data_IF_140979716250
#
_entry.id   IF_140979716250
#
_cell.length_a   1.000
_cell.length_b   1.000
_cell.length_c   1.000
_cell.angle_alpha   90.00
_cell.angle_beta   90.00
_cell.angle_gamma   90.00
#
_symmetry.space_group_name_H-M   'P 1'
#
loop_
_entity.id
_entity.type
_entity.pdbx_description
1 polymer ?
#
# COMPACT_ATOMS: atom_id res chain seq x y z
N UNK A 1 10.15 12.06 -42.28
CA UNK A 1 11.32 12.17 -41.08
C UNK A 1 11.26 11.24 -40.18
N UNK A 2 11.60 9.95 -40.50
CA UNK A 2 11.60 8.65 -39.38
C UNK A 2 12.68 9.55 -38.21
N UNK A 3 12.46 10.02 -37.19
CA UNK A 3 13.27 10.06 -36.04
C UNK A 3 13.48 8.25 -35.20
N UNK A 4 14.90 8.32 -35.18
CA UNK A 4 15.31 7.37 -34.59
C UNK A 4 15.24 7.15 -33.61
N UNK A 5 14.66 7.15 -32.47
CA UNK A 5 13.81 8.21 -30.83
C UNK A 5 15.08 6.46 -30.19
N UNK A 6 16.19 6.97 -29.70
CA UNK A 6 17.04 6.74 -28.56
C UNK A 6 16.10 5.52 -27.46
N UNK A 7 15.97 4.38 -27.49
CA UNK A 7 16.02 3.20 -26.78
C UNK A 7 15.75 3.57 -25.11
N UNK A 8 15.20 4.25 -24.68
CA UNK A 8 14.79 4.38 -23.40
C UNK A 8 13.66 4.89 -22.71
N UNK A 9 12.88 3.79 -21.84
CA UNK A 9 11.15 3.54 -21.96
C UNK A 9 10.91 4.38 -20.34
N UNK A 10 12.12 5.13 -19.87
CA UNK A 10 12.24 5.54 -18.72
C UNK A 10 13.20 6.81 -19.10
N UNK A 11 12.40 7.84 -18.82
CA UNK A 11 12.53 9.70 -18.80
C UNK A 11 13.12 9.97 -17.66
N UNK A 12 14.43 10.86 -17.26
CA UNK A 12 14.92 11.41 -15.71
C UNK A 12 13.49 11.64 -14.36
N UNK A 13 12.68 11.69 -15.13
CA UNK A 13 11.68 12.60 -13.83
C UNK A 13 11.93 13.40 -13.10
N UNK A 14 11.92 12.90 -11.72
CA UNK A 14 12.02 13.80 -10.36
C UNK A 14 11.82 13.06 -8.64
N UNK A 15 13.01 13.42 -8.02
CA UNK A 15 13.38 12.82 -6.59
C UNK A 15 12.12 13.06 -5.93
N UNK A 16 11.17 13.92 -6.21
CA UNK A 16 10.12 14.42 -5.16
C UNK A 16 8.83 14.35 -6.08
N UNK A 17 7.90 14.13 -5.62
CA UNK A 17 7.06 12.97 -4.35
C UNK A 17 8.10 11.87 -4.15
N UNK A 18 8.34 11.38 -3.08
CA UNK A 18 8.44 10.43 -2.99
C UNK A 18 7.16 9.51 -2.94
N UNK A 19 7.70 7.74 -3.56
CA UNK A 19 6.51 7.02 -3.91
C UNK A 19 6.17 7.35 -5.46
N UNK A 20 5.42 6.61 -6.59
CA UNK A 20 4.53 6.75 -7.61
C UNK A 20 3.86 8.03 -7.47
N UNK A 21 3.82 8.84 -8.19
CA UNK A 21 3.35 9.75 -8.74
C UNK A 21 2.27 10.03 -10.13
N UNK A 22 1.14 9.86 -10.50
CA UNK A 22 0.69 9.99 -12.10
C UNK A 22 1.03 11.70 -12.48
N UNK A 23 1.01 11.59 -13.49
CA UNK A 23 0.08 12.77 -14.06
C UNK A 23 -0.98 12.39 -14.83
N UNK A 24 -1.25 13.36 -16.26
CA UNK A 24 -2.01 13.33 -17.03
C UNK A 24 -1.37 12.51 -18.43
N UNK A 25 -0.06 12.10 -18.60
CA UNK A 25 0.65 11.36 -19.43
C UNK A 25 1.73 10.52 -19.27
N UNK A 26 2.17 9.79 -17.40
CA UNK A 26 2.19 9.02 -17.43
C UNK A 26 2.82 9.64 -15.79
N UNK A 27 3.71 8.83 -14.83
CA UNK A 27 3.92 8.26 -13.73
C UNK A 27 5.57 8.37 -13.33
N UNK A 28 5.53 9.10 -12.52
CA UNK A 28 6.70 10.01 -12.22
C UNK A 28 6.85 8.33 -10.67
N UNK A 29 8.01 7.94 -10.61
CA UNK A 29 8.34 6.92 -9.56
C UNK A 29 10.05 7.68 -8.69
N UNK A 30 9.79 7.84 -7.61
CA UNK A 30 11.36 7.97 -6.91
C UNK A 30 11.17 7.23 -5.59
N UNK A 31 12.62 6.31 -5.13
CA UNK A 31 12.71 5.83 -4.38
C UNK A 31 13.86 5.33 -3.43
N UNK A 32 14.02 6.05 -2.23
CA UNK A 32 14.97 6.45 -1.32
C UNK A 32 15.81 5.09 -1.11
N UNK A 33 17.05 4.91 -1.64
CA UNK A 33 17.95 4.09 -1.49
C UNK A 33 19.44 4.40 -1.51
N UNK A 34 20.08 4.96 -0.19
CA UNK A 34 21.47 5.39 -0.04
C UNK A 34 22.50 4.24 -0.58
N UNK A 35 22.61 2.84 -0.36
CA UNK A 35 23.44 2.03 -0.47
C UNK A 35 23.33 0.91 -1.47
N UNK A 36 21.95 1.14 -2.38
CA UNK A 36 21.32 0.77 -3.30
C UNK A 36 22.86 0.63 -4.53
N UNK A 37 23.14 -0.11 -5.47
CA UNK A 37 24.29 0.14 -6.54
C UNK A 37 23.36 -0.20 -8.06
N UNK A 38 21.68 -0.63 -7.98
CA UNK A 38 20.74 -0.28 -9.09
C UNK A 38 19.51 -0.30 -8.66
N UNK A 39 18.60 0.14 -8.93
CA UNK A 39 17.08 -0.13 -8.75
C UNK A 39 16.54 -0.29 -9.91
N UNK A 40 16.04 -1.41 -10.09
CA UNK A 40 14.91 -2.01 -11.03
C UNK A 40 13.65 -1.53 -10.66
N UNK A 41 12.52 -1.23 -11.45
CA UNK A 41 11.16 -0.36 -11.29
C UNK A 41 10.41 -2.01 -11.72
N UNK A 42 9.46 -2.96 -11.08
CA UNK A 42 8.62 -3.55 -11.76
C UNK A 42 7.43 -3.10 -12.14
N UNK A 43 7.18 -3.07 -13.22
CA UNK A 43 5.28 -2.98 -13.79
C UNK A 43 5.00 -4.54 -13.98
N UNK A 44 3.66 -4.16 -13.46
CA UNK A 44 2.93 -5.30 -13.73
C UNK A 44 1.71 -5.81 -14.30
N UNK A 45 1.59 -6.61 -15.56
CA UNK A 45 0.02 -6.60 -16.15
C UNK A 45 -0.83 -6.52 -15.56
N UNK A 46 -2.10 -6.57 -15.98
CA UNK A 46 -3.28 -6.83 -15.19
C UNK A 46 -4.13 -7.41 -14.52
N UNK A 47 -3.75 -8.74 -14.76
CA UNK A 47 -3.55 -10.13 -13.61
C UNK A 47 -2.25 -10.25 -12.91
N UNK A 48 -1.53 -9.08 -12.85
CA UNK A 48 -0.45 -9.37 -11.84
C UNK A 48 0.91 -10.39 -11.85
N UNK A 49 0.50 -10.95 -13.05
CA UNK A 49 1.02 -12.18 -13.44
C UNK A 49 3.06 -12.01 -14.15
N UNK A 50 2.66 -11.18 -15.01
CA UNK A 50 3.84 -10.42 -15.64
C UNK A 50 4.51 -9.46 -15.70
N UNK A 51 6.13 -9.60 -14.95
CA UNK A 51 6.90 -8.81 -15.08
C UNK A 51 7.40 -7.70 -15.81
N UNK A 52 7.49 -6.91 -15.92
CA UNK A 52 8.34 -5.76 -17.12
C UNK A 52 9.53 -5.32 -16.05
N UNK A 53 10.87 -5.17 -16.50
CA UNK A 53 11.92 -4.71 -15.47
C UNK A 53 12.36 -3.13 -16.24
N UNK A 54 12.11 -1.88 -15.78
CA UNK A 54 12.71 -0.83 -16.17
C UNK A 54 13.70 -0.14 -15.21
N UNK A 55 15.01 -0.15 -15.43
CA UNK A 55 15.93 0.41 -14.48
C UNK A 55 15.80 2.09 -14.60
N UNK A 56 15.64 2.27 -13.00
CA UNK A 56 15.91 4.02 -12.59
C UNK A 56 17.19 4.15 -13.01
N UNK A 57 17.56 4.59 -13.70
CA UNK A 57 19.27 5.33 -13.82
C UNK A 57 19.59 6.88 -13.17
N UNK A 58 18.38 7.37 -12.73
CA UNK A 58 18.83 8.75 -12.43
C UNK A 58 18.87 8.44 -10.61
N UNK A 59 19.58 9.49 -10.28
CA UNK A 59 19.98 9.55 -8.45
C UNK A 59 20.41 10.56 -8.09
N UNK A 60 19.62 10.89 -7.39
CA UNK A 60 19.79 12.30 -6.91
C UNK A 60 19.55 12.17 -5.25
N UNK A 61 20.04 12.90 -4.74
CA UNK A 61 20.72 13.01 -3.15
C UNK A 61 20.23 11.34 -2.74
N UNK A 62 20.56 10.09 -3.14
CA UNK A 62 20.39 8.72 -2.30
C UNK A 62 18.65 8.21 -3.38
N UNK A 63 18.12 9.35 -3.68
CA UNK A 63 16.71 9.19 -4.54
C UNK A 63 16.73 8.42 -5.65
N UNK A 64 16.44 7.06 -6.31
CA UNK A 64 16.37 6.40 -7.41
C UNK A 64 14.87 7.12 -7.98
N UNK A 65 15.32 8.20 -9.31
CA UNK A 65 13.99 8.19 -10.09
C UNK A 65 14.09 8.09 -11.34
N UNK A 66 12.71 7.91 -11.83
CA UNK A 66 12.42 7.91 -13.26
C UNK A 66 10.49 8.03 -13.35
N UNK A 67 10.77 8.14 -14.92
CA UNK A 67 9.52 9.04 -15.44
C UNK A 67 9.08 8.04 -16.37
N UNK A 68 8.25 7.35 -16.20
CA UNK A 68 7.19 6.25 -17.18
C UNK A 68 6.13 6.95 -17.59
N UNK A 69 6.16 6.83 -19.30
CA UNK A 69 5.26 7.51 -20.07
C UNK A 69 4.18 6.39 -20.22
N UNK A 70 3.01 6.65 -20.24
CA UNK A 70 1.46 5.77 -20.60
C UNK A 70 1.23 5.26 -19.72
N UNK A 71 2.23 5.36 -18.17
CA UNK A 71 1.71 4.20 -16.62
C UNK A 71 0.70 5.17 -16.44
N UNK A 72 -0.35 4.60 -15.43
CA UNK A 72 -1.08 5.91 -15.29
C UNK A 72 -1.87 4.93 -13.68
N UNK A 73 -2.83 5.59 -13.18
CA UNK A 73 -3.51 4.82 -11.91
C UNK A 73 -4.11 3.06 -12.34
N UNK A 74 -3.80 2.58 -11.33
CA UNK A 74 -4.67 1.11 -11.99
C UNK A 74 -3.00 0.56 -11.97
N UNK A 75 -2.12 1.02 -12.15
CA UNK A 75 -0.50 -0.16 -12.46
C UNK A 75 0.07 -0.50 -11.59
N UNK A 76 0.09 -1.59 -11.59
CA UNK A 76 0.66 -2.32 -10.20
C UNK A 76 2.09 -2.36 -10.58
N UNK A 77 2.70 -2.14 -9.48
CA UNK A 77 4.18 -2.28 -9.59
C UNK A 77 4.77 -2.25 -8.21
N UNK A 78 6.07 -2.61 -8.12
CA UNK A 78 6.97 -2.96 -7.29
C UNK A 78 8.72 -2.71 -7.25
N UNK A 79 9.82 -3.01 -6.50
CA UNK A 79 11.21 -2.97 -7.06
C UNK A 79 11.94 -4.08 -6.51
N UNK A 80 12.68 -4.07 -7.48
CA UNK A 80 13.86 -4.57 -7.58
C UNK A 80 15.44 -4.29 -6.74
N UNK A 81 15.86 -3.88 -5.67
CA UNK A 81 17.02 -3.40 -4.84
C UNK A 81 18.26 -4.04 -5.23
N UNK A 82 19.30 -3.96 -6.18
CA UNK A 82 20.39 -4.80 -6.48
C UNK A 82 21.68 -3.89 -5.21
N UNK A 83 22.36 -4.80 -4.95
CA UNK A 83 23.40 -4.38 -3.48
C UNK A 83 24.18 -5.06 -2.82
N UNK A 84 25.13 -4.98 -2.01
CA UNK A 84 26.18 -5.81 -1.28
C UNK A 84 24.68 -6.92 -0.51
N UNK A 85 25.12 -8.21 -0.62
CA UNK A 85 24.87 -9.02 0.82
C UNK A 85 25.50 -9.21 1.74
N UNK A 86 26.02 -8.75 2.65
CA UNK A 86 26.87 -8.78 3.53
C UNK A 86 26.17 -8.68 4.74
N UNK A 87 25.25 -10.06 5.71
CA UNK A 87 24.74 -9.71 6.45
C UNK A 87 24.90 -9.56 7.91
N UNK A 88 26.86 -9.66 7.85
CA UNK A 88 27.62 -9.80 9.11
C UNK A 88 27.65 -7.78 9.13
N UNK A 89 27.43 -7.23 8.26
CA UNK A 89 27.64 -5.97 8.09
C UNK A 89 26.17 -5.35 7.55
N UNK A 90 24.91 -5.75 8.26
CA UNK A 90 23.71 -5.39 8.11
C UNK A 90 23.26 -5.62 6.60
N UNK A 91 24.16 -5.74 5.65
CA UNK A 91 23.76 -5.54 3.89
C UNK A 91 23.04 -6.66 3.45
N UNK A 92 21.58 -6.44 2.89
CA UNK A 92 20.44 -7.45 2.76
C UNK A 92 20.29 -7.31 1.61
N UNK A 93 21.00 -6.64 0.56
CA UNK A 93 19.85 -6.49 -0.61
C UNK A 93 20.02 -7.58 -1.28
N UNK A 94 19.29 -8.31 -1.80
CA UNK A 94 18.51 -9.26 -3.03
C UNK A 94 17.31 -8.94 -3.74
N UNK A 95 17.86 -8.81 -4.75
CA UNK A 95 17.06 -8.25 -6.11
C UNK A 95 16.08 -9.41 -6.81
N UNK A 96 16.40 -10.86 -6.12
CA UNK A 96 15.50 -11.55 -6.30
C UNK A 96 14.19 -11.56 -5.51
N UNK A 97 13.73 -10.96 -4.59
CA UNK A 97 13.01 -10.62 -3.79
C UNK A 97 12.33 -9.32 -4.85
N UNK A 98 10.99 -9.33 -4.63
CA UNK A 98 10.37 -8.18 -5.40
C UNK A 98 10.01 -7.70 -3.97
N UNK A 99 10.21 -5.90 -3.57
CA UNK A 99 9.86 -4.81 -2.75
C UNK A 99 8.79 -4.09 -3.12
N UNK A 100 8.03 -4.04 -1.61
CA UNK A 100 6.66 -2.89 -1.51
C UNK A 100 8.08 -1.30 -1.56
N UNK A 101 7.24 -0.56 -2.59
CA UNK A 101 7.37 0.56 -1.93
C UNK A 101 7.10 1.33 -1.10
N UNK A 102 7.90 1.96 0.06
CA UNK A 102 7.27 2.15 1.43
C UNK A 102 6.88 3.31 1.13
N UNK A 103 6.49 3.91 0.14
CA UNK A 103 5.66 5.39 -0.36
C UNK A 103 4.74 4.66 -0.95
N UNK A 104 4.16 3.70 -1.24
CA UNK A 104 2.51 2.91 -1.67
C UNK A 104 1.30 3.45 -0.90
N UNK A 105 0.68 3.81 -1.72
CA UNK A 105 -0.37 4.51 -1.11
C UNK A 105 -1.56 3.05 -1.23
N UNK A 106 -1.49 2.49 -1.84
CA UNK A 106 -2.60 0.83 -2.30
C UNK A 106 -1.70 0.15 -2.64
N UNK A 107 -1.95 -1.06 -1.79
CA UNK A 107 -1.39 -2.33 -1.91
C UNK A 107 -2.17 -3.40 -2.35
N UNK A 108 -1.75 -3.87 -3.45
CA UNK A 108 -2.69 -5.38 -4.06
C UNK A 108 -2.25 -6.53 -3.95
N UNK A 109 -3.60 -7.21 -3.04
CA UNK A 109 -3.30 -8.60 -2.52
C UNK A 109 -2.18 -8.60 -1.07
N UNK A 110 -2.41 -9.85 -1.03
CA UNK A 110 -1.74 -10.57 0.80
C UNK A 110 -0.37 -11.02 0.15
N UNK A 111 0.39 -11.12 1.71
CA UNK A 111 1.60 -12.15 1.81
C UNK A 111 0.92 -13.67 1.21
N UNK A 112 1.82 -14.41 0.27
CA UNK A 112 1.38 -15.71 0.45
C UNK A 112 2.90 -16.11 0.97
N UNK A 113 2.89 -16.81 2.31
CA UNK A 113 3.98 -17.29 3.33
C UNK A 113 4.41 -19.15 2.44
N UNK A 114 3.84 -19.59 1.62
CA UNK A 114 4.00 -20.33 0.93
C UNK A 114 5.06 -20.76 -0.37
N UNK A 115 5.34 -18.78 -0.93
CA UNK A 115 6.50 -18.74 -1.37
C UNK A 115 7.66 -18.26 -1.14
N UNK A 116 8.86 -18.16 -1.83
CA UNK A 116 9.85 -17.85 -0.95
C UNK A 116 10.31 -16.21 -0.76
N UNK A 117 8.92 -16.02 -0.17
CA UNK A 117 9.64 -14.34 0.44
C UNK A 117 10.63 -13.89 1.32
N UNK A 118 11.06 -14.77 1.83
CA UNK A 118 12.64 -14.77 2.48
C UNK A 118 13.68 -14.72 1.68
N UNK A 119 14.65 -13.63 2.05
CA UNK A 119 15.85 -13.26 1.52
C UNK A 119 16.66 -14.11 2.18
N UNK A 120 16.87 -15.03 3.18
CA UNK A 120 17.84 -16.26 3.01
C UNK A 120 16.89 -17.53 3.42
N UNK A 121 17.33 -18.25 3.14
CA UNK A 121 17.08 -19.94 3.29
C UNK A 121 16.35 -20.29 4.29
N UNK A 122 15.21 -20.38 4.72
CA UNK A 122 14.49 -20.63 6.09
C UNK A 122 14.76 -22.26 6.12
N UNK A 123 15.03 -22.76 7.41
CA UNK A 123 15.30 -23.60 8.37
C UNK A 123 17.23 -24.05 7.76
N UNK A 124 17.37 -22.68 7.15
CA UNK A 124 19.18 -22.72 7.53
C UNK A 124 19.66 -21.27 8.02
N UNK A 125 20.85 -21.27 8.03
CA UNK A 125 21.25 -20.05 8.24
C UNK A 125 20.54 -18.55 7.49
N UNK A 126 20.45 -17.28 8.17
CA UNK A 126 20.13 -16.38 7.86
C UNK A 126 20.95 -15.91 6.75
N UNK A 127 22.44 -16.24 7.16
CA UNK A 127 23.61 -15.51 5.90
C UNK A 127 23.17 -15.95 4.97
N UNK A 128 22.55 -17.45 4.50
CA UNK A 128 22.53 -17.69 2.99
C UNK A 128 21.46 -17.24 2.65
N UNK A 129 21.67 -16.50 0.84
CA UNK A 129 20.77 -15.74 0.34
C UNK A 129 20.20 -16.76 -0.38
N UNK A 130 18.85 -16.12 -0.59
CA UNK A 130 17.85 -17.12 -1.38
C UNK A 130 17.69 -16.52 -2.23
N UNK A 131 17.91 -17.04 -3.81
CA UNK A 131 18.09 -16.56 -5.10
C UNK A 131 16.86 -16.52 -5.71
N UNK A 132 15.90 -17.40 -5.29
CA UNK A 132 14.28 -17.34 -5.79
C UNK A 132 13.41 -16.49 -5.42
N UNK A 133 12.64 -16.46 -7.01
CA UNK A 133 12.01 -15.22 -6.77
C UNK A 133 10.59 -15.36 -6.29
N UNK A 134 10.26 -14.21 -5.88
CA UNK A 134 9.18 -14.70 -5.02
C UNK A 134 7.95 -13.18 -5.13
N UNK A 135 7.69 -12.79 -6.70
CA UNK A 135 7.20 -11.61 -7.33
C UNK A 135 5.62 -12.01 -7.04
N UNK A 136 5.23 -13.42 -7.47
CA UNK A 136 3.64 -13.93 -7.04
C UNK A 136 3.07 -14.17 -6.09
N UNK A 137 3.63 -14.19 -4.75
CA UNK A 137 3.74 -14.31 -3.61
C UNK A 137 3.76 -12.98 -2.36
N UNK A 138 4.37 -11.74 -3.34
CA UNK A 138 4.41 -10.78 -2.63
C UNK A 138 3.30 -9.46 -3.24
N UNK A 139 2.60 -8.81 -2.39
CA UNK A 139 1.87 -7.73 -2.34
C UNK A 139 2.53 -6.61 -3.61
N UNK A 140 1.92 -5.56 -4.26
CA UNK A 140 2.06 -5.05 -5.32
C UNK A 140 1.40 -3.75 -5.12
N UNK A 141 2.68 -2.73 -5.19
CA UNK A 141 2.42 -1.36 -5.04
C UNK A 141 1.00 -0.63 -6.17
N UNK A 142 0.14 0.03 -6.06
CA UNK A 142 -0.29 0.42 -6.74
C UNK A 142 -0.35 2.07 -7.13
N UNK A 143 -0.30 2.45 -8.68
CA UNK A 143 -0.28 3.70 -8.78
C UNK A 143 -1.76 4.08 -8.46
N UNK A 144 -1.82 5.20 -7.69
CA UNK A 144 -3.24 6.14 -7.78
C UNK A 144 -3.16 7.37 -7.82
N UNK A 145 -4.30 7.90 -8.42
CA UNK A 145 -4.77 9.16 -8.47
C UNK A 145 -5.62 9.23 -6.87
N UNK A 146 -4.65 10.78 -6.86
CA UNK A 146 -5.64 11.85 -5.53
C UNK A 146 -6.53 12.26 -5.82
N UNK A 147 -6.87 12.35 -6.57
CA UNK A 147 -8.71 13.21 -6.84
C UNK A 147 -9.63 12.68 -6.07
N UNK A 148 -10.32 13.50 -5.25
CA UNK A 148 -11.32 13.05 -4.66
C UNK A 148 -12.51 14.43 -4.76
N UNK A 149 -13.48 14.08 -4.30
CA UNK A 149 -14.39 14.87 -4.53
C UNK A 149 -14.86 15.46 -2.85
N UNK A 150 -14.19 15.97 -2.65
CA UNK A 150 -14.34 16.64 -0.95
C UNK A 150 -15.57 17.02 -0.77
N UNK A 151 -16.31 17.91 -1.49
CA UNK A 151 -17.59 18.58 -2.06
C UNK A 151 -17.09 19.95 -0.79
N UNK A 152 -17.75 20.31 -0.07
CA UNK A 152 -17.83 21.64 1.49
C UNK A 152 -17.32 20.57 2.97
N UNK A 153 -16.70 19.81 2.59
CA UNK A 153 -15.47 18.97 3.91
C UNK A 153 -14.75 19.74 4.20
N UNK A 154 -14.98 20.17 5.98
CA UNK A 154 -14.71 20.66 6.89
C UNK A 154 -14.37 20.03 8.50
N UNK A 155 -12.55 19.79 8.54
CA UNK A 155 -12.67 19.61 9.79
C UNK A 155 -13.02 19.52 11.19
N UNK A 156 -13.75 19.15 11.98
CA UNK A 156 -14.48 19.56 12.99
C UNK A 156 -14.06 19.97 14.07
N UNK A 157 -12.96 19.96 13.90
CA UNK A 157 -11.58 20.54 15.06
C UNK A 157 -12.33 20.52 16.32
N UNK A 158 -12.84 19.66 17.02
CA UNK A 158 -13.59 19.66 18.30
C UNK A 158 -12.04 19.83 19.31
N UNK A 159 -12.59 20.85 19.96
CA UNK A 159 -11.42 20.87 21.12
C UNK A 159 -11.42 19.66 22.21
N UNK A 160 -10.23 19.56 22.40
CA UNK A 160 -9.68 18.13 23.71
C UNK A 160 -10.28 17.87 24.75
N UNK A 161 -10.44 18.94 25.46
CA UNK A 161 -11.71 19.22 26.06
C UNK A 161 -12.92 19.26 26.23
N UNK A 162 -13.23 19.18 25.22
CA UNK A 162 -15.51 18.79 24.71
C UNK A 162 -15.24 16.92 23.67
N UNK A 163 -13.64 16.36 23.92
CA UNK A 163 -13.91 15.56 23.09
C UNK A 163 -14.01 14.67 24.01
N UNK A 164 -14.95 13.35 23.42
CA UNK A 164 -14.89 12.10 23.83
C UNK A 164 -14.52 10.96 22.80
N UNK A 165 -13.81 10.04 23.42
CA UNK A 165 -12.99 9.49 22.00
C UNK A 165 -13.63 7.60 22.42
N UNK A 166 -14.05 7.42 21.17
CA UNK A 166 -14.28 6.26 20.27
C UNK A 166 -13.41 4.83 20.41
N UNK A 167 -12.97 4.46 21.23
CA UNK A 167 -11.42 2.94 19.60
C UNK A 167 -12.87 2.25 19.26
N UNK A 168 -12.53 1.79 18.25
CA UNK A 168 -12.86 1.07 17.14
C UNK A 168 -12.47 0.10 16.22
N UNK A 169 -12.78 -0.94 16.12
CA UNK A 169 -12.41 -1.80 14.91
C UNK A 169 -13.24 -1.82 13.69
N UNK A 170 -12.44 -1.42 12.42
CA UNK A 170 -12.95 -1.38 11.52
C UNK A 170 -14.22 -2.52 10.86
N UNK A 171 -13.43 -3.73 11.17
CA UNK A 171 -14.56 -5.15 11.09
C UNK A 171 -15.29 -5.12 11.96
N UNK A 172 -14.70 -5.44 13.18
CA UNK A 172 -15.62 -6.10 14.37
C UNK A 172 -16.97 -5.19 14.45
N UNK A 173 -17.12 -3.53 13.98
CA UNK A 173 -18.00 -2.78 14.37
C UNK A 173 -19.12 -2.62 13.74
N UNK A 174 -18.73 -3.48 12.37
CA UNK A 174 -19.92 -3.80 11.74
C UNK A 174 -20.04 -5.09 10.86
N UNK A 175 -19.37 -5.94 11.06
CA UNK A 175 -19.16 -7.79 10.84
C UNK A 175 -20.62 -8.26 10.94
N UNK A 176 -21.30 -8.06 11.91
CA UNK A 176 -22.74 -8.42 12.18
C UNK A 176 -23.73 -7.51 12.12
N UNK A 177 -23.86 -6.14 12.12
CA UNK A 177 -24.69 -5.39 12.07
C UNK A 177 -25.65 -5.80 10.61
N UNK A 178 -26.99 -5.86 11.70
CA UNK A 178 -28.33 -6.56 11.06
C UNK A 178 -28.47 -5.27 9.59
N UNK A 179 -28.48 -4.08 9.99
CA UNK A 179 -29.26 -2.98 8.95
C UNK A 179 -28.49 -2.76 7.70
N UNK A 180 -27.32 -3.22 7.82
CA UNK A 180 -26.20 -3.34 6.39
C UNK A 180 -26.05 -4.43 5.74
N UNK A 181 -26.34 -4.48 4.16
CA UNK A 181 -25.63 -5.36 3.38
C UNK A 181 -24.83 -6.13 3.89
N UNK A 182 -24.91 -7.42 3.27
CA UNK A 182 -23.56 -8.17 3.87
C UNK A 182 -22.26 -7.97 3.32
N UNK A 183 -22.21 -7.17 2.25
CA UNK A 183 -20.95 -6.76 1.67
C UNK A 183 -20.53 -5.85 2.20
N UNK A 184 -21.34 -4.87 2.91
CA UNK A 184 -20.61 -3.78 3.39
C UNK A 184 -20.39 -3.90 4.77
N UNK A 185 -20.68 -5.18 5.37
CA UNK A 185 -20.43 -5.21 6.92
C UNK A 185 -18.79 -5.57 6.98
N UNK A 186 -18.49 -4.87 8.21
CA UNK A 186 -17.07 -5.06 8.58
C UNK A 186 -15.90 -4.64 7.64
N UNK A 187 -16.43 -3.25 6.74
CA UNK A 187 -15.68 -2.73 5.81
C UNK A 187 -15.64 -0.54 6.04
N UNK A 188 -14.72 0.00 5.25
CA UNK A 188 -14.71 0.96 5.54
C UNK A 188 -16.20 1.78 4.88
N UNK A 189 -16.61 1.42 3.94
CA UNK A 189 -18.13 1.68 3.33
C UNK A 189 -18.79 1.30 4.60
N UNK A 190 -19.19 0.34 5.18
CA UNK A 190 -19.91 -0.16 6.14
C UNK A 190 -20.12 0.98 7.59
N UNK A 191 -18.96 1.32 8.02
CA UNK A 191 -18.47 2.22 9.24
C UNK A 191 -19.55 3.51 8.35
N UNK A 192 -19.10 4.01 7.19
CA UNK A 192 -19.66 4.76 6.78
C UNK A 192 -21.29 4.98 6.36
N UNK A 193 -21.95 3.66 7.09
CA UNK A 193 -23.28 3.87 5.97
C UNK A 193 -24.63 5.00 7.51
N UNK A 194 -25.51 4.99 7.17
CA UNK A 194 -26.04 5.49 7.52
C UNK A 194 -26.45 5.53 9.11
N UNK A 195 -26.59 4.22 9.38
CA UNK A 195 -27.79 3.36 10.01
C UNK A 195 -26.46 3.34 11.13
N UNK A 196 -25.12 3.46 11.18
CA UNK A 196 -23.64 3.22 11.79
C UNK A 196 -23.39 4.62 12.26
N UNK A 197 -23.35 6.18 11.46
CA UNK A 197 -23.16 7.05 12.18
C UNK A 197 -24.49 7.64 12.40
N UNK A 198 -25.66 7.24 12.63
CA UNK A 198 -26.70 7.85 13.47
C UNK A 198 -26.80 7.09 14.28
N UNK A 199 -26.01 6.20 15.14
CA UNK A 199 -26.13 5.79 16.05
C UNK A 199 -24.97 5.84 16.91
N UNK A 200 -23.09 6.23 16.38
CA UNK A 200 -22.65 7.04 16.38
C UNK A 200 -23.55 8.64 17.25
N UNK A 201 -23.49 9.11 16.37
CA UNK A 201 -24.31 10.59 17.22
C UNK A 201 -25.24 10.07 18.14
N UNK A 202 -26.16 9.31 18.22
CA UNK A 202 -26.93 9.55 19.09
C UNK A 202 -26.03 9.02 20.54
N UNK A 203 -24.99 8.42 20.69
CA UNK A 203 -24.48 7.59 21.50
C UNK A 203 -23.50 8.82 22.19
N UNK A 204 -23.29 10.37 21.36
CA UNK A 204 -22.81 11.36 22.08
C UNK A 204 -21.26 11.58 21.60
N UNK A 205 -20.40 10.23 21.29
CA UNK A 205 -19.17 10.85 21.03
C UNK A 205 -18.34 11.52 20.18
N UNK A 206 -17.24 12.29 19.99
CA UNK A 206 -16.91 13.24 19.28
C UNK A 206 -15.60 12.97 18.41
N UNK A 207 -15.42 11.75 18.38
CA UNK A 207 -14.08 11.23 17.86
C UNK A 207 -14.31 9.54 18.04
N UNK A 208 -13.69 9.31 16.94
CA UNK A 208 -13.61 8.17 16.67
C UNK A 208 -11.88 7.83 16.25
N UNK A 209 -11.52 6.98 17.37
CA UNK A 209 -10.39 6.19 17.07
C UNK A 209 -10.17 4.80 16.75
N UNK A 210 -9.66 4.60 15.62
CA UNK A 210 -9.58 3.17 14.61
C UNK A 210 -8.57 2.72 14.96
N UNK A 211 -8.50 1.52 15.46
CA UNK A 211 -7.63 0.23 15.44
C UNK A 211 -7.12 0.37 13.92
N UNK A 212 -5.82 -0.04 13.63
CA UNK A 212 -4.54 0.12 12.73
C UNK A 212 -5.03 -0.15 11.43
N UNK A 213 -4.59 1.10 10.58
CA UNK A 213 -5.71 1.05 9.38
C UNK A 213 -4.92 1.31 8.09
N UNK A 214 -3.54 0.94 8.74
CA UNK A 214 -2.49 0.77 7.69
C UNK A 214 -2.39 -0.72 7.27
N UNK A 215 -1.64 -0.64 5.82
CA UNK A 215 -1.66 -2.14 5.39
C UNK A 215 -0.78 -2.59 6.14
N UNK A 216 -1.49 -3.85 6.77
CA UNK A 216 -0.54 -4.95 7.96
C UNK A 216 -0.67 -6.39 7.31
N UNK A 217 -0.04 -7.08 8.10
CA UNK A 217 0.58 -8.37 7.62
C UNK A 217 -0.06 -9.79 8.49
N UNK A 218 -0.70 -11.01 8.22
CA UNK A 218 -0.99 -11.61 8.85
C UNK A 218 0.58 -12.69 8.75
N UNK A 219 0.89 -13.06 10.16
CA UNK A 219 2.06 -13.41 10.19
C UNK A 219 1.87 -14.63 9.79
N UNK A 220 2.90 -15.46 9.31
CA UNK A 220 3.02 -17.16 8.94
C UNK A 220 2.36 -18.08 9.77
N UNK A 221 2.76 -17.52 11.11
CA UNK A 221 2.85 -18.44 12.20
C UNK A 221 1.37 -17.99 12.90
N UNK A 222 0.41 -17.15 12.49
CA UNK A 222 -1.03 -17.45 12.58
C UNK A 222 -1.51 -17.97 12.07
N UNK A 223 -1.73 -18.12 10.60
CA UNK A 223 -1.75 -18.37 9.05
C UNK A 223 -1.85 -20.15 9.38
N UNK A 224 -0.78 -20.34 9.57
CA UNK A 224 -0.89 -22.33 9.93
C UNK A 224 -1.19 -22.53 11.13
N UNK A 225 -1.59 -21.57 12.34
CA UNK A 225 -2.68 -22.16 13.15
C UNK A 225 -3.97 -21.86 12.51
N UNK A 226 -4.69 -21.55 11.24
CA UNK A 226 -5.79 -21.18 10.82
C UNK A 226 -6.35 -19.75 11.78
N UNK A 227 -5.28 -19.03 12.59
CA UNK A 227 -5.43 -17.96 12.97
C UNK A 227 -5.05 -16.30 12.25
N UNK A 228 -5.97 -15.07 12.38
CA UNK A 228 -5.59 -14.09 11.43
C UNK A 228 -5.28 -12.85 12.60
N UNK A 229 -3.92 -11.78 12.08
CA UNK A 229 -3.93 -10.56 13.09
C UNK A 229 -5.11 -10.36 12.31
N UNK A 230 -5.90 -9.51 13.80
CA UNK A 230 -6.96 -9.12 14.03
C UNK A 230 -6.69 -8.15 13.75
N UNK A 231 -6.27 -7.27 15.12
CA UNK A 231 -5.95 -5.90 15.38
C UNK A 231 -5.27 -4.96 14.50
N UNK A 232 -4.40 -5.76 13.44
CA UNK A 232 -3.19 -4.88 12.61
C UNK A 232 -2.55 -4.44 13.05
N UNK A 233 -1.58 -4.55 13.93
CA UNK A 233 -0.61 -3.87 14.82
C UNK A 233 0.78 -4.63 14.26
N UNK A 234 1.02 -4.85 12.71
CA UNK A 234 1.77 -5.03 11.97
C UNK A 234 2.13 -4.52 10.44
N UNK A 235 2.31 -2.99 10.70
CA UNK A 235 2.20 -2.49 9.38
C UNK A 235 3.55 -3.01 8.21
N UNK A 236 3.35 -3.06 7.25
CA UNK A 236 3.99 -3.40 5.66
C UNK A 236 4.15 -1.86 5.22
N UNK A 237 2.41 -0.92 5.26
CA UNK A 237 2.82 -0.03 4.34
C UNK A 237 1.77 1.23 5.24
N UNK A 238 2.42 2.21 5.65
CA UNK A 238 2.21 3.33 6.53
C UNK A 238 1.36 4.15 5.19
N UNK A 239 1.59 4.30 4.56
CA UNK A 239 0.62 5.41 3.56
C UNK A 239 -0.43 4.90 2.49
N UNK A 240 -0.59 2.83 2.84
CA UNK A 240 -2.04 2.91 2.49
C UNK A 240 -3.08 2.19 3.11
N UNK A 241 -3.98 2.29 3.24
CA UNK A 241 -4.96 1.80 3.76
C UNK A 241 -5.06 0.42 3.50
N UNK A 242 -5.38 -0.20 4.98
CA UNK A 242 -5.34 -1.88 4.81
C UNK A 242 -6.75 -2.17 3.87
N UNK A 243 -6.38 -3.17 3.05
CA UNK A 243 -6.93 -3.86 1.59
C UNK A 243 -8.09 -4.75 1.69
N UNK A 244 -7.98 -5.10 2.77
CA UNK A 244 -8.95 -6.26 3.19
C UNK A 244 -10.64 -5.66 4.37
N UNK A 245 -10.21 -4.47 4.47
CA UNK A 245 -11.16 -3.26 4.81
C UNK A 245 -11.87 -2.74 4.04
N UNK A 246 -11.51 -2.80 2.84
CA UNK A 246 -11.79 -2.28 1.84
C UNK A 246 -12.90 -3.43 0.30
N UNK A 247 -14.15 -3.12 -0.05
CA UNK A 247 -14.65 -4.29 -0.95
C UNK A 247 -14.04 -3.74 -2.47
N UNK A 248 -13.23 -1.99 -2.72
CA UNK A 248 -12.72 -2.28 -3.86
C UNK A 248 -11.24 -2.73 -4.14
N UNK A 249 -11.42 -3.32 -5.45
CA UNK A 249 -10.02 -3.28 -6.20
C UNK A 249 -9.29 -2.49 -6.74
N UNK A 250 -8.03 -2.77 -6.50
CA UNK A 250 -7.20 -1.92 -7.77
C UNK A 250 -6.48 -0.34 -6.93
N UNK A 251 -6.79 0.04 -5.53
CA UNK A 251 -6.77 1.55 -4.70
C UNK A 251 -8.20 1.80 -3.96
N UNK A 252 -9.19 1.00 -4.93
CA UNK A 252 -10.35 1.37 -3.96
C UNK A 252 -10.73 1.39 -2.61
N UNK A 253 -9.29 1.40 -1.55
CA UNK A 253 -9.39 0.97 -0.50
C UNK A 253 -9.10 2.59 0.15
N UNK A 254 -8.48 3.10 -0.80
CA UNK A 254 -8.17 4.61 -0.62
C UNK A 254 -9.38 5.51 -1.00
N UNK A 255 -10.48 5.08 -1.93
CA UNK A 255 -11.48 6.11 -1.91
C UNK A 255 -12.26 6.18 -0.82
N UNK A 256 -12.70 4.05 -0.43
CA UNK A 256 -13.35 4.42 0.62
C UNK A 256 -13.28 4.73 2.13
N UNK A 257 -11.77 4.79 1.78
CA UNK A 257 -11.61 5.57 3.30
C UNK A 257 -11.52 7.35 3.20
N UNK A 258 -11.64 7.81 2.00
CA UNK A 258 -11.68 9.15 1.88
C UNK A 258 -13.18 9.39 2.32
N UNK A 259 -13.98 8.58 1.95
CA UNK A 259 -15.40 8.38 2.00
C UNK A 259 -15.60 8.44 3.12
N UNK A 260 -15.55 7.15 4.44
CA UNK A 260 -15.51 6.94 5.42
C UNK A 260 -15.08 8.37 6.50
N UNK A 261 -14.20 9.16 5.73
CA UNK A 261 -13.75 10.59 6.64
C UNK A 261 -15.00 11.39 5.97
N UNK A 262 -14.63 11.67 5.30
CA UNK A 262 -16.05 12.79 4.62
C UNK A 262 -17.38 12.31 5.42
N UNK A 263 -17.92 11.51 5.34
CA UNK A 263 -19.14 10.85 5.92
C UNK A 263 -18.87 11.42 7.45
N UNK A 264 -18.31 11.04 7.86
CA UNK A 264 -17.89 11.39 9.67
C UNK A 264 -17.53 12.46 9.89
N UNK A 265 -16.95 13.72 8.92
CA UNK A 265 -16.78 15.09 9.24
C UNK A 265 -18.73 15.93 9.20
N UNK A 266 -19.30 15.17 7.68
CA UNK A 266 -20.55 15.71 7.74
C UNK A 266 -21.84 15.87 8.63
N UNK A 267 -21.09 14.57 9.63
CA UNK A 267 -22.52 13.95 10.86
C UNK A 267 -21.81 14.96 11.75
#
# INVERSE_FOLDING_TARGET
MTDVATGQRVRPGSRFPLGATPDETGTNFALFSENAKRVDLCLFDDDGQNETREPLHEMTAHVWHGYVPRIGPGQRYGYRVHGPWEPKAGHRFNSAKLLIDPYARALAGVVDWKTPVFGYRLGKSDLIRDKRDDAWGVPKGIVIDDAFDWGDDRRPNIPLHDSVIYELHVKGFTARHPDLPPELRGTYAGLAAPPVIAYLKELGITAVELLPVHAFLDDSHLLDRGLRNYWGYNSIGYLAPHNEYARGQRGGQVQEFKQLVKAMHDA
#
